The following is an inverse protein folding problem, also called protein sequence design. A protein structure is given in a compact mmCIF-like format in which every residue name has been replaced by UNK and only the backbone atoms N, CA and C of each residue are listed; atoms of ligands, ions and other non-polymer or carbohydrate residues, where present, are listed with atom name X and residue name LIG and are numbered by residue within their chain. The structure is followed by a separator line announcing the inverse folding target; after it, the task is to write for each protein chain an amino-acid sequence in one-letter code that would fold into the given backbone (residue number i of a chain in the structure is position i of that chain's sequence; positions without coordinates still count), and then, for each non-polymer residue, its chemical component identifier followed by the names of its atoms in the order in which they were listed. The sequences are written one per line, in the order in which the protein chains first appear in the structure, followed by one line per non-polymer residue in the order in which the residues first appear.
data_IF_238313035607
#
_entry.id   IF_238313035607
#
_cell.length_a   1.000
_cell.length_b   1.000
_cell.length_c   1.000
_cell.angle_alpha   90.00
_cell.angle_beta   90.00
_cell.angle_gamma   90.00
#
_symmetry.space_group_name_H-M   'P 1'
#
loop_
_entity.id
_entity.type
_entity.pdbx_description
1 polymer ?
#
# COMPACT_ATOMS: atom_id res chain seq x y z
N UNK A 1 -20.63 3.15 8.74
CA UNK A 1 -20.99 2.12 9.05
C UNK A 1 -19.67 1.89 10.18
N UNK A 2 -20.12 0.73 11.17
CA UNK A 2 -19.48 1.05 12.47
C UNK A 2 -18.11 -0.26 11.30
N UNK A 3 -17.13 -0.54 12.06
CA UNK A 3 -16.00 -1.55 11.91
C UNK A 3 -16.01 -3.16 11.47
N UNK A 4 -17.17 -3.54 12.71
CA UNK A 4 -17.49 -4.80 12.79
C UNK A 4 -18.25 -5.12 11.76
N UNK A 5 -19.11 -4.20 11.35
CA UNK A 5 -20.06 -4.58 10.02
C UNK A 5 -19.33 -4.07 9.08
N UNK A 6 -18.09 -3.21 8.71
CA UNK A 6 -17.31 -3.15 7.92
C UNK A 6 -16.39 -4.50 7.56
N UNK A 7 -16.13 -5.24 8.42
CA UNK A 7 -15.42 -6.85 8.80
C UNK A 7 -15.85 -7.78 7.80
N UNK A 8 -17.62 -7.47 8.28
CA UNK A 8 -18.44 -8.52 7.44
C UNK A 8 -19.02 -8.42 6.23
N UNK A 9 -19.09 -7.13 5.73
CA UNK A 9 -19.72 -6.61 4.55
C UNK A 9 -19.56 -6.32 3.61
N UNK A 10 -18.31 -5.16 3.78
CA UNK A 10 -17.92 -4.06 3.00
C UNK A 10 -17.33 -5.46 1.64
N UNK A 11 -17.30 -4.85 0.62
CA UNK A 11 -16.54 -5.72 -0.80
C UNK A 11 -17.78 -6.71 -1.28
N UNK A 12 -18.67 -7.11 -1.08
CA UNK A 12 -19.26 -7.93 -1.00
C UNK A 12 -20.67 -7.89 -1.55
N UNK A 13 -21.78 -7.59 -2.39
CA UNK A 13 -22.92 -8.31 -2.83
C UNK A 13 -22.75 -9.59 -3.24
N UNK A 14 -24.00 -10.05 -3.21
CA UNK A 14 -24.47 -11.87 -3.27
C UNK A 14 -24.59 -11.59 -4.98
N UNK A 15 -23.81 -12.51 -5.99
CA UNK A 15 -23.83 -12.00 -7.23
C UNK A 15 -25.26 -12.94 -7.01
N UNK A 16 -25.99 -12.18 -8.99
CA UNK A 16 -27.07 -12.82 -9.53
C UNK A 16 -27.53 -13.83 -9.80
N UNK A 17 -26.07 -14.37 -10.09
CA UNK A 17 -26.40 -16.12 -10.35
C UNK A 17 -26.57 -16.81 -9.50
N UNK A 18 -26.02 -16.87 -8.64
CA UNK A 18 -26.12 -17.94 -7.21
C UNK A 18 -26.80 -17.08 -6.07
N UNK A 19 -26.43 -16.16 -5.67
CA UNK A 19 -27.05 -15.60 -4.51
C UNK A 19 -26.56 -15.93 -3.46
N UNK A 20 -25.04 -16.55 -3.79
CA UNK A 20 -24.37 -17.37 -2.46
C UNK A 20 -24.27 -15.73 -1.25
N UNK A 21 -24.09 -16.00 -0.10
CA UNK A 21 -24.26 -15.57 1.07
C UNK A 21 -22.62 -14.99 1.34
N UNK A 22 -22.14 -16.40 0.99
CA UNK A 22 -20.35 -16.42 1.16
C UNK A 22 -19.78 -16.10 -0.15
N UNK A 23 -18.51 -15.50 -0.73
CA UNK A 23 -17.60 -14.91 -1.42
C UNK A 23 -17.17 -16.39 -1.94
N UNK A 24 -17.42 -16.19 -3.36
CA UNK A 24 -16.88 -17.31 -4.45
C UNK A 24 -15.90 -17.63 -4.25
N UNK A 25 -14.70 -18.69 -4.32
CA UNK A 25 -13.57 -18.71 -4.56
C UNK A 25 -12.91 -19.12 -6.09
N UNK A 26 -12.82 -17.88 -7.05
CA UNK A 26 -12.24 -17.81 -8.04
C UNK A 26 -11.50 -18.08 -8.36
N UNK A 27 -10.61 -19.85 -8.50
CA UNK A 27 -9.30 -20.41 -8.89
C UNK A 27 -9.16 -20.49 -10.02
N UNK A 28 -9.16 -19.45 -10.82
CA UNK A 28 -8.69 -19.08 -12.32
C UNK A 28 -7.80 -18.59 -12.41
N UNK A 29 -7.28 -18.78 -13.51
CA UNK A 29 -6.00 -17.73 -14.06
C UNK A 29 -6.41 -16.42 -14.92
N UNK A 30 -7.43 -17.08 -15.83
CA UNK A 30 -8.25 -15.55 -16.81
C UNK A 30 -9.69 -15.88 -17.51
N UNK A 31 -10.02 -14.85 -17.45
CA UNK A 31 -11.04 -14.01 -17.79
C UNK A 31 -11.77 -14.35 -19.24
N UNK A 32 -12.63 -14.87 -19.29
CA UNK A 32 -13.22 -14.33 -21.15
C UNK A 32 -13.45 -13.02 -21.22
N UNK A 33 -13.53 -12.85 -22.10
CA UNK A 33 -13.80 -11.11 -23.06
C UNK A 33 -15.02 -11.24 -23.80
N UNK A 34 -16.70 -10.41 -23.46
CA UNK A 34 -17.47 -10.30 -23.96
C UNK A 34 -17.53 -10.40 -25.93
N UNK A 35 -16.24 -9.81 -26.50
CA UNK A 35 -16.01 -9.49 -27.90
C UNK A 35 -14.46 -9.26 -27.75
N UNK A 36 -13.85 -8.47 -29.28
CA UNK A 36 -12.54 -8.72 -28.80
C UNK A 36 -12.21 -7.44 -28.83
N UNK A 37 -13.60 -5.94 -28.97
CA UNK A 37 -13.41 -4.81 -28.11
C UNK A 37 -13.28 -4.09 -26.83
N UNK A 38 -14.12 -5.30 -26.32
CA UNK A 38 -14.18 -5.40 -24.81
C UNK A 38 -13.04 -5.88 -24.12
N UNK A 39 -12.14 -6.39 -24.82
CA UNK A 39 -10.85 -7.15 -24.54
C UNK A 39 -9.81 -5.91 -24.77
N UNK A 40 -9.69 -5.02 -25.89
CA UNK A 40 -8.73 -4.12 -25.94
C UNK A 40 -9.32 -2.71 -25.37
N UNK A 41 -10.48 -2.89 -24.74
CA UNK A 41 -10.91 -1.35 -23.79
C UNK A 41 -10.60 -1.91 -22.13
N UNK A 42 -10.41 -3.43 -22.04
CA UNK A 42 -10.11 -3.66 -20.77
C UNK A 42 -8.55 -3.66 -20.57
N UNK A 43 -7.69 -3.48 -21.82
CA UNK A 43 -5.96 -3.01 -21.49
C UNK A 43 -5.93 -1.48 -21.60
N UNK A 44 -6.72 -0.97 -22.35
CA UNK A 44 -6.57 0.47 -22.77
C UNK A 44 -7.04 1.44 -21.14
N UNK A 45 -7.05 0.61 -20.36
CA UNK A 45 -8.10 1.15 -19.26
C UNK A 45 -9.25 2.09 -19.12
N UNK A 46 -9.78 1.46 -20.05
CA UNK A 46 -11.17 2.92 -20.97
C UNK A 46 -12.31 1.94 -20.02
N UNK A 47 -12.40 0.87 -19.39
CA UNK A 47 -13.36 -0.10 -18.55
C UNK A 47 -12.78 -0.92 -18.02
N UNK A 48 -13.41 -1.47 -16.54
CA UNK A 48 -13.07 -1.93 -15.42
C UNK A 48 -13.07 -3.70 -15.48
N UNK A 49 -12.56 -4.22 -15.66
CA UNK A 49 -12.90 -5.59 -15.69
C UNK A 49 -11.97 -6.58 -15.64
N UNK A 50 -12.08 -8.12 -15.51
CA UNK A 50 -10.73 -9.12 -15.15
C UNK A 50 -10.76 -9.20 -16.03
N UNK A 51 -9.03 -9.60 -16.40
CA UNK A 51 -8.29 -9.73 -17.26
C UNK A 51 -7.43 -11.26 -17.15
N UNK A 52 -6.55 -10.93 -16.41
CA UNK A 52 -5.48 -12.12 -15.57
C UNK A 52 -5.73 -12.05 -13.77
N UNK A 53 -5.74 -13.34 -13.11
CA UNK A 53 -5.52 -13.00 -11.68
C UNK A 53 -4.63 -12.59 -11.00
N UNK A 54 -3.46 -12.46 -12.08
CA UNK A 54 -1.85 -11.85 -11.72
C UNK A 54 -1.98 -10.42 -11.11
N UNK A 55 -3.23 -9.49 -11.54
CA UNK A 55 -3.65 -8.25 -11.91
C UNK A 55 -4.89 -8.18 -10.69
N UNK A 56 -6.06 -8.74 -10.91
CA UNK A 56 -7.32 -8.47 -10.95
C UNK A 56 -7.61 -9.62 -10.79
N UNK A 57 -8.30 -10.44 -9.26
CA UNK A 57 -9.34 -11.26 -9.31
C UNK A 57 -10.81 -10.95 -8.54
N UNK A 58 -11.57 -11.91 -8.61
CA UNK A 58 -12.82 -11.29 -7.43
C UNK A 58 -12.81 -11.32 -6.00
N UNK A 59 -12.27 -12.70 -5.86
CA UNK A 59 -11.79 -13.29 -4.36
C UNK A 59 -10.97 -12.51 -4.00
N UNK A 60 -10.21 -11.59 -4.63
CA UNK A 60 -9.11 -10.56 -3.80
C UNK A 60 -9.90 -9.30 -3.81
N UNK A 61 -10.42 -9.01 -5.09
CA UNK A 61 -11.22 -7.63 -4.82
C UNK A 61 -12.52 -7.10 -3.68
N UNK A 62 -12.75 -8.47 -3.75
CA UNK A 62 -13.32 -8.01 -1.80
C UNK A 62 -12.90 -8.14 -0.56
N UNK A 63 -11.94 -8.40 -0.71
CA UNK A 63 -10.28 -8.42 0.43
C UNK A 63 -10.03 -7.34 0.48
N UNK A 64 -9.61 -6.30 -0.74
CA UNK A 64 -9.08 -5.15 -1.12
C UNK A 64 -9.74 -4.11 -0.66
N UNK A 65 -11.11 -4.56 -1.24
CA UNK A 65 -12.33 -3.34 -0.84
C UNK A 65 -12.30 -3.00 0.33
N UNK A 66 -12.51 -4.34 1.00
CA UNK A 66 -12.94 -4.45 2.89
C UNK A 66 -11.59 -4.00 3.86
N UNK A 67 -10.66 -4.14 3.13
CA UNK A 67 -9.72 -3.51 3.78
C UNK A 67 -9.29 -1.93 3.84
N UNK A 68 -10.05 -1.64 2.37
CA UNK A 68 -9.91 -0.06 2.13
C UNK A 68 -10.97 0.32 2.73
N UNK A 69 -12.29 0.25 3.07
CA UNK A 69 -13.28 0.66 4.21
C UNK A 69 -12.87 0.31 5.07
N UNK A 70 -12.41 -0.69 5.94
CA UNK A 70 -11.74 -1.07 7.04
C UNK A 70 -11.09 0.41 7.71
N UNK A 71 -9.80 0.63 6.70
CA UNK A 71 -8.78 1.68 7.42
C UNK A 71 -9.15 2.88 6.92
N UNK A 72 -9.99 3.29 5.53
CA UNK A 72 -11.15 4.37 5.55
C UNK A 72 -10.06 5.32 4.37
N UNK A 73 -9.36 4.00 3.43
CA UNK A 73 -8.68 4.73 2.42
C UNK A 73 -9.44 4.56 1.13
N UNK A 74 -9.10 4.85 0.04
CA UNK A 74 -9.73 5.08 -1.42
C UNK A 74 -9.31 3.55 -2.58
N UNK A 75 -8.42 2.95 -1.81
CA UNK A 75 -7.90 1.65 -2.69
C UNK A 75 -7.26 1.01 -1.97
N UNK A 76 -6.82 -0.73 -2.71
CA UNK A 76 -5.96 -1.62 -1.61
C UNK A 76 -5.53 -2.41 -2.84
N UNK A 77 -4.49 -3.02 -2.42
CA UNK A 77 -3.73 -4.02 -3.28
C UNK A 77 -3.44 -4.99 -2.56
N UNK A 78 -3.86 -6.42 -2.92
CA UNK A 78 -3.28 -7.42 -1.80
C UNK A 78 -2.34 -8.34 -2.21
N UNK A 79 -1.86 -8.77 -2.21
CA UNK A 79 0.20 -9.49 -2.31
C UNK A 79 0.24 -10.64 -2.08
N UNK A 80 1.03 -11.17 -2.38
CA UNK A 80 1.76 -12.92 -2.05
C UNK A 80 2.09 -12.51 -0.73
N UNK A 81 2.68 -11.46 0.41
CA UNK A 81 2.79 -11.30 1.55
C UNK A 81 3.31 -9.95 2.18
N UNK A 82 3.41 -9.38 3.33
CA UNK A 82 3.49 -8.65 3.91
C UNK A 82 4.95 -7.25 3.34
N UNK A 83 6.18 -8.52 2.88
CA UNK A 83 7.23 -8.02 2.40
C UNK A 83 7.16 -7.99 0.97
N UNK A 84 6.41 -8.44 0.42
CA UNK A 84 5.95 -7.82 -1.02
C UNK A 84 5.05 -6.54 -1.30
N UNK A 85 4.34 -6.17 0.18
CA UNK A 85 3.43 -5.12 0.12
C UNK A 85 4.51 -3.91 0.25
N UNK A 86 5.69 -3.92 1.42
CA UNK A 86 6.42 -3.48 1.60
C UNK A 86 7.52 -2.75 0.72
N UNK A 87 8.42 -3.41 -0.34
CA UNK A 87 8.41 -3.97 -1.46
C UNK A 87 8.14 -3.16 -2.76
N UNK A 88 6.61 -3.82 -2.77
CA UNK A 88 5.79 -2.90 -3.61
C UNK A 88 5.61 -1.27 -3.78
N UNK A 89 5.34 -1.26 -2.50
CA UNK A 89 4.69 0.28 -2.12
C UNK A 89 6.46 1.36 -2.52
N UNK A 90 7.59 0.72 -2.03
CA UNK A 90 8.57 1.75 -2.09
C UNK A 90 8.89 1.58 -3.46
N UNK A 91 8.81 0.35 -4.29
CA UNK A 91 9.81 0.07 -5.62
C UNK A 91 8.56 1.32 -6.65
N UNK A 92 7.20 1.11 -6.22
CA UNK A 92 6.22 1.76 -6.90
C UNK A 92 6.88 3.86 -7.32
N UNK A 93 7.21 4.17 -6.08
CA UNK A 93 7.76 5.30 -5.59
C UNK A 93 9.31 5.77 -6.03
N UNK A 94 10.02 4.62 -5.48
CA UNK A 94 11.63 4.88 -5.60
C UNK A 94 12.57 3.94 -6.47
N UNK A 95 13.53 4.55 -7.48
CA UNK A 95 14.26 3.81 -8.28
C UNK A 95 15.76 3.81 -8.27
N UNK A 96 16.43 3.48 -9.10
CA UNK A 96 17.94 3.41 -8.32
C UNK A 96 18.54 4.67 -8.69
N UNK A 97 19.19 5.44 -7.64
CA UNK A 97 19.47 6.27 -7.11
C UNK A 97 18.53 7.06 -5.89
N UNK A 98 17.68 6.71 -5.88
CA UNK A 98 16.96 7.36 -5.03
C UNK A 98 16.80 6.92 -3.23
N UNK A 99 16.18 7.57 -2.63
CA UNK A 99 16.29 6.72 -0.89
C UNK A 99 14.88 7.07 0.07
N UNK A 100 14.61 6.35 0.72
CA UNK A 100 13.55 6.76 1.73
C UNK A 100 14.44 6.70 3.32
N UNK A 101 13.53 7.62 4.01
CA UNK A 101 13.70 7.88 5.44
C UNK A 101 13.42 6.85 5.88
N UNK A 102 13.33 6.09 6.97
CA UNK A 102 12.96 4.96 7.76
C UNK A 102 13.02 5.38 9.84
N UNK A 103 12.23 5.33 10.12
CA UNK A 103 12.62 4.97 11.87
C UNK A 103 13.29 3.27 11.96
N UNK A 104 14.24 3.04 13.10
CA UNK A 104 14.97 1.97 12.77
C UNK A 104 14.77 0.79 13.72
N UNK A 105 13.34 1.05 14.29
CA UNK A 105 13.10 -0.33 15.24
C UNK A 105 11.82 -0.63 14.26
N UNK A 106 12.34 -1.68 13.48
CA UNK A 106 11.26 -2.45 12.27
C UNK A 106 11.24 -3.67 12.63
N UNK A 107 10.36 -4.49 12.30
CA UNK A 107 10.50 -6.13 12.29
C UNK A 107 11.69 -6.29 11.05
N UNK A 108 12.46 -7.19 11.93
CA UNK A 108 13.85 -7.45 11.17
C UNK A 108 14.10 -8.02 9.84
N UNK A 109 12.94 -8.83 9.46
CA UNK A 109 12.58 -8.19 8.10
C UNK A 109 12.51 -7.65 6.98
N UNK A 110 11.88 -6.39 7.41
CA UNK A 110 11.92 -5.20 7.00
C UNK A 110 13.46 -4.29 6.99
N UNK A 111 13.88 -4.28 8.40
CA UNK A 111 15.20 -4.19 8.35
C UNK A 111 16.30 -4.58 7.58
N UNK A 112 16.35 -6.12 7.65
CA UNK A 112 17.18 -6.56 6.61
C UNK A 112 16.95 -6.31 5.42
N UNK A 113 15.51 -6.02 4.61
CA UNK A 113 14.99 -5.23 3.10
C UNK A 113 15.68 -4.23 3.02
N UNK A 114 15.69 -3.07 4.33
CA UNK A 114 15.93 -1.41 4.35
C UNK A 114 18.15 -1.44 4.13
N UNK A 115 18.39 -2.48 4.86
CA UNK A 115 19.80 -2.40 5.27
C UNK A 115 20.60 -3.07 4.29
N UNK A 116 20.06 -3.76 3.56
CA UNK A 116 20.95 -4.92 2.65
C UNK A 116 19.98 -5.21 1.06
N UNK A 117 18.89 -5.38 1.19
CA UNK A 117 18.55 -5.66 -0.23
C UNK A 117 18.08 -4.63 -1.22
N UNK A 118 17.67 -3.79 -0.70
CA UNK A 118 17.17 -2.26 -1.49
C UNK A 118 18.47 -1.30 -2.09
N UNK A 119 19.46 -0.99 -0.75
CA UNK A 119 20.55 -0.85 -1.53
C UNK A 119 21.21 -1.35 -2.68
N UNK A 120 21.47 -2.70 -2.97
CA UNK A 120 21.67 -3.44 -4.01
C UNK A 120 21.39 -3.76 -4.99
N UNK A 121 19.88 -2.92 -4.96
CA UNK A 121 19.14 -2.50 -6.12
C UNK A 121 18.96 -0.96 -6.10
N UNK A 122 20.00 -0.18 -5.88
CA UNK A 122 20.23 1.12 -5.88
C UNK A 122 19.40 2.13 -4.68
N UNK A 123 18.66 1.46 -3.89
CA UNK A 123 17.64 2.34 -3.10
C UNK A 123 17.98 2.50 -1.88
N UNK A 124 18.47 3.58 -1.92
CA UNK A 124 19.29 3.69 0.12
C UNK A 124 18.01 3.85 1.00
N UNK A 125 18.36 3.29 2.03
CA UNK A 125 17.72 3.31 3.07
C UNK A 125 18.38 4.11 4.22
N UNK A 126 17.94 5.03 4.79
CA UNK A 126 18.37 5.80 5.73
C UNK A 126 17.49 6.09 6.78
N UNK A 127 18.42 5.59 7.86
CA UNK A 127 17.30 4.66 9.34
C UNK A 127 17.93 5.84 10.66
N UNK A 128 17.13 6.23 11.37
CA UNK A 128 17.45 6.59 13.07
C UNK A 128 16.57 6.36 13.78
N UNK A 129 16.82 6.68 15.02
CA UNK A 129 15.67 6.16 16.47
C UNK A 129 14.30 7.03 15.81
N UNK A 130 12.86 6.29 16.25
CA UNK A 130 11.27 6.68 16.10
C UNK A 130 11.32 8.18 16.49
N UNK A 131 12.15 8.46 17.58
CA UNK A 131 12.09 9.70 18.94
C UNK A 131 13.00 10.12 18.04
N UNK A 132 13.55 10.65 17.57
CA UNK A 132 14.87 11.25 16.88
C UNK A 132 14.43 12.08 15.74
N UNK A 133 12.92 12.71 16.07
CA UNK A 133 12.49 13.55 14.67
C UNK A 133 13.97 14.59 14.10
N UNK A 134 14.55 15.01 14.85
CA UNK A 134 15.54 15.98 14.34
C UNK A 134 16.64 14.96 13.09
N UNK A 135 16.99 13.76 13.92
CA UNK A 135 17.52 13.12 12.91
C UNK A 135 16.85 12.60 11.60
N UNK A 136 15.89 11.52 11.89
CA UNK A 136 14.77 11.58 10.98
C UNK A 136 15.03 12.74 9.77
N UNK A 137 14.66 13.87 10.14
CA UNK A 137 14.32 15.46 9.24
C UNK A 137 15.43 15.32 8.64
N UNK A 138 16.41 15.50 9.14
CA UNK A 138 18.45 15.77 8.65
C UNK A 138 18.33 14.97 7.48
N UNK A 139 18.08 13.25 7.51
CA UNK A 139 18.21 12.53 6.45
C UNK A 139 17.48 12.85 5.18
N UNK A 140 16.44 13.69 5.27
CA UNK A 140 15.80 14.23 3.91
C UNK A 140 16.55 14.81 3.02
N UNK A 141 16.19 14.75 1.74
CA UNK A 141 17.03 15.35 0.95
C UNK A 141 16.22 15.54 -0.54
N UNK A 142 16.47 15.82 -1.41
CA UNK A 142 15.63 16.05 -2.89
C UNK A 142 15.66 14.75 -3.59
N UNK A 143 16.30 13.53 -3.44
CA UNK A 143 15.90 12.28 -3.79
C UNK A 143 15.73 11.18 -2.77
N UNK A 144 15.01 12.02 -1.33
CA UNK A 144 14.02 10.67 -0.75
C UNK A 144 12.84 11.12 -1.40
N UNK A 145 12.13 9.79 -1.43
CA UNK A 145 10.94 9.50 -1.89
C UNK A 145 9.46 8.64 -1.04
N UNK A 146 9.97 8.62 0.26
CA UNK A 146 8.99 8.71 1.71
C UNK A 146 9.48 8.69 2.63
N UNK A 147 8.90 8.93 3.60
CA UNK A 147 9.29 8.41 5.10
C UNK A 147 8.53 7.46 5.52
N UNK A 148 9.05 6.03 6.12
CA UNK A 148 8.27 4.91 6.75
C UNK A 148 8.58 4.69 8.42
N UNK A 149 7.40 4.04 8.70
CA UNK A 149 7.21 3.90 9.83
C UNK A 149 6.56 2.31 9.98
N UNK A 150 6.83 1.60 11.75
CA UNK A 150 5.57 0.70 11.84
C UNK A 150 4.72 1.63 13.46
N UNK A 151 3.32 1.93 13.15
CA UNK A 151 3.28 2.16 14.00
C UNK A 151 3.28 1.46 15.81
N UNK A 152 3.37 0.14 15.54
CA UNK A 152 4.06 -0.23 16.85
C UNK A 152 5.40 -1.16 16.50
N UNK A 153 6.50 -0.35 16.96
CA UNK A 153 7.71 -0.93 16.46
C UNK A 153 7.84 -2.14 16.95
N UNK A 154 8.40 -3.23 15.65
CA UNK A 154 8.89 -4.53 16.78
C UNK A 154 10.34 -4.80 16.50
N UNK A 155 10.95 -5.43 17.63
CA UNK A 155 10.29 -6.24 18.93
C UNK A 155 10.09 -5.11 19.71
N UNK A 156 10.48 -3.85 20.26
CA UNK A 156 10.42 -3.07 20.92
C UNK A 156 9.04 -2.77 21.70
N UNK A 157 7.82 -2.59 20.69
CA UNK A 157 6.66 -2.23 21.41
C UNK A 157 7.10 -0.94 21.51
N UNK A 158 7.63 0.02 20.76
CA UNK A 158 6.93 1.42 20.80
C UNK A 158 6.18 1.41 20.08
N UNK A 159 5.24 3.03 20.71
CA UNK A 159 4.17 3.27 19.94
C UNK A 159 5.16 4.46 19.22
N UNK A 160 4.85 4.80 17.96
CA UNK A 160 4.97 6.01 16.82
C UNK A 160 4.41 6.91 16.98
N UNK A 161 4.43 8.25 17.30
CA UNK A 161 3.82 9.32 16.95
C UNK A 161 3.91 9.88 15.48
N UNK A 162 2.27 9.36 14.76
CA UNK A 162 2.56 9.62 13.33
C UNK A 162 1.91 10.60 13.14
N UNK A 163 1.11 11.52 13.79
CA UNK A 163 0.67 12.67 13.51
C UNK A 163 2.08 13.50 13.56
N UNK A 164 2.91 13.55 14.05
CA UNK A 164 4.81 13.97 14.42
C UNK A 164 5.74 13.45 12.78
N UNK A 165 5.60 12.21 12.52
CA UNK A 165 6.10 11.85 11.33
C UNK A 165 5.56 12.16 10.21
N UNK A 166 3.97 12.62 10.10
CA UNK A 166 3.27 13.17 8.78
C UNK A 166 3.80 14.68 9.17
N UNK A 167 3.58 15.21 9.10
CA UNK A 167 4.24 16.95 9.72
C UNK A 167 5.52 16.80 9.19
N UNK A 168 6.44 15.63 9.60
CA UNK A 168 8.08 15.88 8.94
C UNK A 168 7.79 15.53 7.51
N UNK A 169 7.01 14.48 7.12
CA UNK A 169 6.70 14.28 5.83
C UNK A 169 6.46 15.55 4.65
N UNK A 170 5.10 15.99 5.39
CA UNK A 170 4.51 16.41 4.76
C UNK A 170 5.13 18.09 4.21
N UNK A 171 6.00 18.86 5.32
CA UNK A 171 6.51 19.78 5.39
C UNK A 171 7.70 19.52 4.10
N UNK A 172 8.44 18.50 3.88
CA UNK A 172 8.91 17.65 2.27
C UNK A 172 8.21 17.30 1.41
N UNK A 173 6.98 17.29 1.13
CA UNK A 173 6.56 16.79 0.20
C UNK A 173 6.72 15.33 -0.44
N UNK A 174 6.80 14.78 1.25
CA UNK A 174 6.76 13.11 0.79
C UNK A 174 5.40 12.50 1.37
N UNK A 175 5.10 11.26 1.11
CA UNK A 175 4.32 10.63 1.45
C UNK A 175 4.83 10.05 2.98
N UNK A 176 4.00 10.07 4.15
CA UNK A 176 3.88 9.10 4.90
C UNK A 176 3.72 7.45 4.98
N UNK A 177 4.45 6.24 5.09
CA UNK A 177 4.20 4.91 4.50
C UNK A 177 4.10 4.87 6.43
N UNK A 178 3.32 3.81 6.63
CA UNK A 178 2.76 3.06 7.76
C UNK A 178 2.64 1.68 7.65
N UNK A 179 3.32 0.41 8.14
CA UNK A 179 2.97 -0.43 8.56
C UNK A 179 2.53 -0.30 9.94
N UNK A 180 1.07 -0.89 9.74
CA UNK A 180 -0.48 -0.86 10.33
C UNK A 180 -0.49 -2.02 11.11
N UNK A 181 0.72 -3.24 10.91
CA UNK A 181 0.12 -4.17 11.38
C UNK A 181 -0.32 -4.86 12.55
N UNK A 182 0.43 -4.62 13.42
CA UNK A 182 0.28 -4.50 14.94
C UNK A 182 -1.03 -4.27 15.29
N UNK A 183 -1.33 -2.92 14.77
CA UNK A 183 -2.91 -2.45 15.98
C UNK A 183 -3.35 -2.87 14.90
N UNK A 184 -3.79 -2.95 13.54
CA UNK A 184 -4.86 -3.31 12.77
C UNK A 184 -5.56 -2.05 12.33
N UNK A 185 -6.70 -1.64 11.59
CA UNK A 185 -7.56 -0.57 12.01
C UNK A 185 -8.46 -1.02 13.00
N UNK A 186 -8.67 -2.00 13.92
CA UNK A 186 -9.10 -1.88 15.12
C UNK A 186 -9.15 -0.87 15.93
N UNK A 187 -7.39 -1.19 16.27
CA UNK A 187 -7.28 0.01 17.30
C UNK A 187 -6.04 1.28 16.97
N UNK A 188 -5.59 0.95 15.90
CA UNK A 188 -5.49 2.61 15.25
C UNK A 188 -5.25 2.48 13.76
N UNK A 189 -6.40 3.54 13.32
CA UNK A 189 -6.42 4.06 11.89
C UNK A 189 -5.80 4.97 11.58
N UNK A 190 -4.56 4.48 10.86
CA UNK A 190 -2.79 5.26 10.35
C UNK A 190 -3.45 6.85 10.03
N UNK A 191 -4.48 6.28 8.72
CA UNK A 191 -4.84 7.49 8.00
C UNK A 191 -5.96 8.45 8.96
N UNK A 192 -6.02 8.57 10.18
CA UNK A 192 -6.68 9.44 10.87
C UNK A 192 -5.52 10.53 11.56
N UNK A 193 -4.35 9.67 11.68
CA UNK A 193 -3.07 10.53 12.05
C UNK A 193 -1.87 11.00 10.99
N UNK A 194 -2.48 11.06 9.52
CA UNK A 194 -1.78 11.42 8.98
C UNK A 194 -1.00 10.68 7.74
N UNK A 195 -1.60 9.51 7.78
CA UNK A 195 -0.57 8.84 7.61
C UNK A 195 -0.84 8.57 5.82
N UNK A 196 -0.17 8.48 4.77
CA UNK A 196 -0.46 8.45 3.41
C UNK A 196 -0.85 6.92 2.80
N UNK A 197 0.04 6.07 3.26
CA UNK A 197 -0.06 4.52 2.33
C UNK A 197 0.20 3.83 3.82
N UNK A 198 -1.13 2.58 4.03
CA UNK A 198 -0.76 2.25 5.05
C UNK A 198 -0.15 0.79 4.33
N UNK A 199 0.24 -0.30 5.34
CA UNK A 199 1.09 -1.41 4.47
C UNK A 199 0.67 -2.66 6.04
N UNK A 200 0.16 -4.10 5.64
CA UNK A 200 -0.26 -5.05 6.39
C UNK A 200 0.23 -6.05 5.70
N UNK A 201 1.01 -7.02 7.02
CA UNK A 201 0.79 -8.25 6.98
C UNK A 201 -0.09 -8.85 7.35
N UNK A 202 -1.21 -8.81 6.45
CA UNK A 202 -2.25 -10.41 6.44
C UNK A 202 -2.29 -11.63 6.98
N UNK A 203 -0.94 -12.03 6.92
CA UNK A 203 -0.12 -13.22 7.54
C UNK A 203 -0.55 -13.53 9.42
N UNK A 204 -0.83 -12.05 9.76
CA UNK A 204 -0.75 -11.49 11.29
C UNK A 204 -1.75 -12.00 12.22
N UNK A 205 -2.71 -10.27 12.12
CA UNK A 205 -3.40 -10.44 12.93
C UNK A 205 -5.05 -10.63 12.41
N UNK A 206 -4.44 -9.64 11.13
CA UNK A 206 -5.75 -9.64 10.15
C UNK A 206 -6.45 -11.36 9.41
N UNK A 207 -5.45 -11.85 9.39
CA UNK A 207 -5.25 -13.65 9.10
C UNK A 207 -5.81 -14.11 9.96
N UNK A 208 -5.94 -13.77 11.52
CA UNK A 208 -5.42 -14.61 12.77
C UNK A 208 -5.04 -15.92 13.23
N UNK A 209 -4.99 -16.89 12.07
CA UNK A 209 -5.28 -18.23 12.29
C UNK A 209 -4.22 -18.67 12.14
N UNK A 210 -3.02 -18.55 11.40
CA UNK A 210 -1.65 -19.12 10.97
C UNK A 210 -1.65 -19.96 10.36
N UNK A 211 -2.54 -19.73 8.74
CA UNK A 211 -2.59 -20.67 7.96
C UNK A 211 -2.05 -20.24 6.60
N UNK A 212 -2.12 -18.62 6.77
CA UNK A 212 -1.75 -17.96 5.18
C UNK A 212 -0.96 -16.70 5.28
N UNK A 213 -0.38 -16.76 3.91
CA UNK A 213 0.84 -15.47 4.32
C UNK A 213 -0.38 -14.86 2.90
N UNK A 214 -0.28 -13.29 3.56
CA UNK A 214 -0.59 -12.28 2.62
C UNK A 214 -0.14 -10.84 2.98
N UNK A 215 -0.30 -9.71 2.03
CA UNK A 215 0.00 -8.56 2.42
C UNK A 215 -1.23 -7.69 1.90
N UNK A 216 -1.36 -6.25 2.18
CA UNK A 216 -1.61 -5.50 1.42
C UNK A 216 -1.14 -3.75 1.48
N UNK A 217 -1.49 -3.61 0.41
CA UNK A 217 -1.22 -1.99 0.27
C UNK A 217 -2.56 -1.14 0.53
N UNK A 218 -2.70 -0.20 1.39
CA UNK A 218 -3.84 0.60 1.50
C UNK A 218 -3.63 2.36 0.97
N UNK A 219 -3.93 3.00 -0.16
CA UNK A 219 -3.87 4.70 -0.39
C UNK A 219 -4.77 4.91 0.31
N UNK A 220 -4.55 6.17 0.61
CA UNK A 220 -5.67 7.13 1.63
C UNK A 220 -6.25 8.32 0.38
N UNK A 221 -6.20 8.07 -0.65
CA UNK A 221 -5.79 9.14 -1.70
C UNK A 221 -6.02 10.82 -1.35
N UNK A 222 -5.08 10.87 0.03
CA UNK A 222 -4.85 12.22 0.32
C UNK A 222 -3.66 13.13 -0.03
N UNK A 223 -2.65 12.44 -0.09
CA UNK A 223 -1.17 12.71 -0.58
C UNK A 223 -1.36 13.55 -2.05
N UNK A 224 -0.98 14.59 -1.98
CA UNK A 224 -0.67 15.37 -3.30
C UNK A 224 0.69 14.89 -4.06
N UNK A 225 0.09 14.20 -4.63
CA UNK A 225 1.29 13.64 -6.14
C UNK A 225 1.47 14.57 -7.02
N UNK A 226 0.64 15.42 -7.43
CA UNK A 226 0.07 16.46 -8.12
C UNK A 226 1.12 17.77 -8.03
N UNK A 227 0.91 17.97 -6.63
CA UNK A 227 2.11 18.99 -6.49
C UNK A 227 3.57 18.78 -6.35
N UNK A 228 3.71 17.48 -6.14
CA UNK A 228 5.16 16.97 -6.08
C UNK A 228 5.53 16.48 -7.18
N UNK A 229 5.18 17.26 -8.39
CA UNK A 229 5.58 16.66 -9.65
C UNK A 229 7.37 15.57 -9.80
N UNK A 230 8.11 16.97 -9.56
CA UNK A 230 9.60 17.01 -9.62
C UNK A 230 10.06 15.46 -8.77
N UNK A 231 9.21 15.78 -7.86
CA UNK A 231 9.55 14.11 -6.65
C UNK A 231 9.23 12.76 -7.11
N UNK A 232 7.65 12.92 -8.36
CA UNK A 232 7.31 12.01 -8.10
C UNK A 232 6.90 11.82 -9.93
N UNK A 233 7.57 11.75 -11.02
CA UNK A 233 7.71 12.26 -12.02
C UNK A 233 6.68 10.93 -13.03
N UNK A 234 7.47 9.39 -12.08
CA UNK A 234 6.41 8.29 -12.73
C UNK A 234 5.25 8.42 -12.76
N UNK A 235 4.37 8.96 -11.94
CA UNK A 235 3.18 9.25 -11.42
C UNK A 235 2.55 10.60 -12.50
N UNK A 236 3.16 11.63 -12.92
CA UNK A 236 2.95 12.69 -13.07
C UNK A 236 3.58 13.41 -14.66
N UNK A 237 4.56 12.30 -15.82
CA UNK A 237 4.96 12.32 -16.86
C UNK A 237 4.11 10.78 -17.71
N UNK A 238 3.67 11.23 -18.69
CA UNK A 238 3.27 10.11 -19.49
C UNK A 238 4.07 9.07 -19.70
N UNK A 239 3.29 8.11 -19.11
CA UNK A 239 4.11 6.23 -19.33
C UNK A 239 4.10 6.04 -20.89
N UNK A 240 5.21 5.62 -20.79
CA UNK A 240 5.20 4.74 -22.29
C UNK A 240 4.90 3.39 -22.35
N UNK A 241 4.96 2.79 -21.11
CA UNK A 241 4.14 1.58 -21.23
C UNK A 241 2.96 1.31 -21.40
N UNK A 242 1.79 2.38 -20.65
CA UNK A 242 0.33 2.58 -20.86
C UNK A 242 -0.04 3.56 -21.86
N UNK A 243 0.39 3.68 -23.09
CA UNK A 243 -0.09 5.03 -24.03
C UNK A 243 -0.32 6.03 -23.82
N UNK A 244 0.53 6.66 -22.98
CA UNK A 244 0.78 7.99 -22.41
C UNK A 244 0.10 8.78 -21.42
N UNK A 245 -0.69 7.78 -20.69
CA UNK A 245 -1.63 8.03 -19.46
C UNK A 245 -0.52 8.49 -18.53
N UNK A 246 -1.01 9.63 -17.93
CA UNK A 246 -0.25 10.19 -16.66
C UNK A 246 -1.22 10.25 -15.52
N UNK A 247 -0.94 9.18 -14.83
CA UNK A 247 -1.96 8.71 -13.16
C UNK A 247 -2.42 9.50 -12.72
N UNK A 248 -2.28 10.71 -12.62
CA UNK A 248 -2.01 11.63 -11.70
C UNK A 248 -3.71 12.46 -12.61
N UNK A 249 -3.95 12.34 -13.83
CA UNK A 249 -5.05 12.76 -14.18
C UNK A 249 -5.99 11.61 -15.07
N UNK A 250 -5.68 10.52 -14.35
CA UNK A 250 -6.77 9.23 -14.73
C UNK A 250 -7.49 9.05 -13.97
#
# INVERSE_FOLDING_TARGET
MKLESLALHAGYDSEPTTKAAAVPIYQTTSYTFDDTQHGADLFDLKVVGNIYTRIMNPTTAVLEQRMTEMEGGVGALALASGMAAITYAIQCIASSGDNIVSTSQLYGGTYNLFAHTFPRQGIDVRMASFDDYEKLESLIDDKTRALFCESIGNPAGNIVDLEKLAEIAHRHGLPLIVDNTVATPYLCRAFDHGADIIIHSLTKYIGGHGTTVGGVIIDSGKFDWAGNKERFPMLNEPDPSYHGVVYTEA
#
